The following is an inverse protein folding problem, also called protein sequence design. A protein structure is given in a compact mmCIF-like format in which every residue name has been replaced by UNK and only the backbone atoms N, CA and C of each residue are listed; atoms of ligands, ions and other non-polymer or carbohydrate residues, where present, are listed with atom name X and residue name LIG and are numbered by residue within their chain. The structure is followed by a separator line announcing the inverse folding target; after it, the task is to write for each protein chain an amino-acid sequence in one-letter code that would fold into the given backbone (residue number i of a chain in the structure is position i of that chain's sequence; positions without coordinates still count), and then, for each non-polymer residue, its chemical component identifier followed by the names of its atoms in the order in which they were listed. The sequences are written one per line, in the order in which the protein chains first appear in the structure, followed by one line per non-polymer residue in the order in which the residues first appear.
data_IF_348906466453
#
_entry.id   IF_348906466453
#
_cell.length_a   1.000
_cell.length_b   1.000
_cell.length_c   1.000
_cell.angle_alpha   90.00
_cell.angle_beta   90.00
_cell.angle_gamma   90.00
#
_symmetry.space_group_name_H-M   'P 1'
#
loop_
_entity.id
_entity.type
_entity.pdbx_description
1 polymer ?
#
# COMPACT_ATOMS: atom_id res chain seq x y z
N UNK A 1 -8.13 30.19 21.30
CA UNK A 1 -8.90 29.91 20.42
C UNK A 1 -9.35 28.67 20.07
N UNK A 2 -10.58 27.55 20.92
CA UNK A 2 -10.35 26.18 20.40
C UNK A 2 -10.88 25.46 19.16
N UNK A 3 -9.29 25.08 18.96
CA UNK A 3 -9.04 24.35 17.49
C UNK A 3 -10.67 23.27 17.60
N UNK A 4 -11.26 23.53 16.98
CA UNK A 4 -12.27 22.20 16.41
C UNK A 4 -11.47 21.35 15.62
N UNK A 5 -10.84 20.46 16.69
CA UNK A 5 -10.06 19.17 16.04
C UNK A 5 -11.15 18.47 15.03
N UNK A 6 -11.19 18.77 13.52
CA UNK A 6 -11.88 17.77 12.45
C UNK A 6 -12.46 16.38 13.14
N UNK A 7 -13.01 15.46 13.33
CA UNK A 7 -13.15 14.06 13.05
C UNK A 7 -11.67 13.56 12.14
N UNK A 8 -11.05 12.77 12.42
CA UNK A 8 -9.95 12.10 11.22
C UNK A 8 -10.94 11.89 10.08
N UNK A 9 -12.09 11.29 10.23
CA UNK A 9 -12.41 10.53 8.93
C UNK A 9 -13.25 11.39 8.04
N UNK A 10 -13.73 12.91 8.91
CA UNK A 10 -14.34 14.13 8.13
C UNK A 10 -13.55 14.52 7.33
N UNK A 11 -11.89 14.65 7.85
CA UNK A 11 -10.96 15.37 7.15
C UNK A 11 -10.80 14.17 5.45
N UNK A 12 -11.04 12.83 6.14
CA UNK A 12 -10.64 11.80 4.98
C UNK A 12 -11.72 11.89 3.79
N UNK A 13 -13.17 12.20 4.69
CA UNK A 13 -14.07 12.91 3.34
C UNK A 13 -14.29 13.64 2.70
N UNK A 14 -13.81 14.49 3.51
CA UNK A 14 -13.32 16.16 2.57
C UNK A 14 -12.34 16.05 1.60
N UNK A 15 -11.34 15.28 2.32
CA UNK A 15 -9.78 15.08 1.20
C UNK A 15 -10.15 14.68 -0.19
N UNK A 16 -11.48 13.15 -0.48
CA UNK A 16 -12.00 12.34 -1.18
C UNK A 16 -12.67 13.45 -2.56
N UNK A 17 -13.69 14.33 -1.40
CA UNK A 17 -14.44 15.46 -2.76
C UNK A 17 -13.70 16.41 -3.06
N UNK A 18 -12.52 16.61 -2.90
CA UNK A 18 -11.72 17.49 -3.36
C UNK A 18 -11.09 16.92 -4.39
N UNK A 19 -10.54 15.57 -3.98
CA UNK A 19 -9.29 14.43 -4.98
C UNK A 19 -10.64 14.11 -6.04
N UNK A 20 -11.44 13.79 -6.14
CA UNK A 20 -12.66 13.96 -7.07
C UNK A 20 -12.73 14.79 -7.91
N UNK A 21 -13.25 16.33 -7.57
CA UNK A 21 -13.70 17.78 -7.88
C UNK A 21 -12.21 17.92 -8.88
N UNK A 22 -10.83 17.85 -8.27
CA UNK A 22 -9.68 18.33 -8.77
C UNK A 22 -9.33 17.54 -10.05
N UNK A 23 -9.39 16.18 -10.08
CA UNK A 23 -9.29 15.14 -11.15
C UNK A 23 -10.39 14.96 -12.03
N UNK A 24 -11.78 15.48 -11.63
CA UNK A 24 -12.69 15.71 -13.02
C UNK A 24 -12.16 16.97 -13.57
N UNK A 25 -12.15 18.06 -12.94
CA UNK A 25 -11.57 18.84 -13.74
C UNK A 25 -10.38 19.40 -14.72
N UNK A 26 -9.36 18.15 -14.32
CA UNK A 26 -8.61 18.18 -14.81
C UNK A 26 -8.55 17.34 -16.33
N UNK A 27 -9.31 16.12 -15.88
CA UNK A 27 -9.11 15.05 -17.02
C UNK A 27 -10.90 14.58 -16.52
N UNK A 28 -12.05 15.50 -17.36
CA UNK A 28 -13.74 14.36 -17.43
C UNK A 28 -13.51 12.96 -17.29
N UNK A 29 -12.78 12.71 -18.36
CA UNK A 29 -12.76 11.44 -18.75
C UNK A 29 -12.06 10.56 -17.90
N UNK A 30 -11.55 10.69 -16.31
CA UNK A 30 -10.78 9.76 -15.85
C UNK A 30 -11.28 8.95 -14.93
N UNK A 31 -12.30 9.11 -14.13
CA UNK A 31 -12.91 8.02 -13.78
C UNK A 31 -13.75 7.34 -14.69
N UNK A 32 -14.05 7.97 -15.79
CA UNK A 32 -15.02 6.67 -16.75
C UNK A 32 -14.29 5.92 -17.56
N UNK A 33 -12.55 6.39 -17.69
CA UNK A 33 -11.72 5.35 -18.07
C UNK A 33 -10.82 4.54 -17.31
N UNK A 34 -10.59 4.70 -16.05
CA UNK A 34 -10.64 3.65 -14.72
C UNK A 34 -11.61 2.55 -14.81
N UNK A 35 -12.79 3.23 -14.90
CA UNK A 35 -13.78 2.58 -14.84
C UNK A 35 -13.64 1.28 -15.33
N UNK A 36 -13.41 1.54 -16.85
CA UNK A 36 -12.91 0.29 -17.70
C UNK A 36 -12.58 -0.99 -17.82
N UNK A 37 -11.29 -0.41 -16.86
CA UNK A 37 -10.29 -1.58 -16.22
C UNK A 37 -9.18 -0.82 -15.64
N UNK A 38 -8.32 -2.06 -15.40
CA UNK A 38 -6.73 -1.66 -15.34
C UNK A 38 -5.85 -2.58 -16.01
N UNK A 39 -4.92 -1.90 -16.12
CA UNK A 39 -3.41 -2.80 -16.57
C UNK A 39 -2.64 -2.45 -16.10
N UNK A 40 -2.23 -1.68 -14.90
CA UNK A 40 -0.96 -2.29 -14.23
C UNK A 40 0.49 -2.57 -14.62
N UNK A 41 1.26 -1.88 -15.27
CA UNK A 41 2.50 -2.53 -15.54
C UNK A 41 3.29 -3.03 -14.34
N UNK A 42 3.28 -2.62 -13.00
CA UNK A 42 3.98 -3.23 -11.69
C UNK A 42 3.15 -3.57 -10.44
N UNK A 43 3.30 -4.85 -10.03
CA UNK A 43 2.89 -5.14 -8.63
C UNK A 43 3.69 -4.70 -7.63
N UNK A 44 3.51 -3.77 -6.44
CA UNK A 44 4.29 -2.93 -5.21
C UNK A 44 3.98 -3.94 -4.30
N UNK A 45 4.96 -4.40 -3.75
CA UNK A 45 4.67 -5.15 -2.38
C UNK A 45 5.61 -4.37 -1.48
N UNK A 46 5.34 -3.78 -0.50
CA UNK A 46 5.69 -2.53 0.97
C UNK A 46 4.86 -2.51 1.97
N UNK A 47 5.54 -1.98 2.92
CA UNK A 47 5.33 -1.33 4.31
C UNK A 47 3.94 -1.15 4.59
N UNK A 48 3.16 -1.44 5.34
CA UNK A 48 2.15 -0.62 5.60
C UNK A 48 2.49 0.72 6.28
N UNK A 49 3.53 1.42 6.82
CA UNK A 49 4.10 2.27 6.93
C UNK A 49 3.09 3.60 6.11
N UNK A 50 2.45 4.23 6.86
CA UNK A 50 1.88 5.76 6.82
C UNK A 50 3.07 6.67 5.86
N UNK A 51 4.15 6.52 5.72
CA UNK A 51 5.01 7.38 4.93
C UNK A 51 5.51 6.85 3.88
N UNK A 52 4.76 6.02 3.40
CA UNK A 52 5.14 5.33 1.95
C UNK A 52 4.01 4.84 1.08
N UNK A 53 3.83 5.51 0.67
CA UNK A 53 2.38 5.36 -0.26
C UNK A 53 2.76 5.53 -1.67
N UNK A 54 2.73 4.24 -2.04
CA UNK A 54 3.30 4.22 -3.67
C UNK A 54 3.25 4.84 -4.67
N UNK A 55 2.05 5.09 -4.74
CA UNK A 55 0.89 5.82 -5.85
C UNK A 55 1.63 7.22 -5.94
N UNK A 56 2.43 7.77 -4.46
CA UNK A 56 2.46 9.34 -3.93
C UNK A 56 3.93 9.47 -4.55
N UNK A 57 4.53 8.47 -3.90
CA UNK A 57 6.07 8.74 -3.93
C UNK A 57 6.82 8.37 -4.85
N UNK A 58 5.80 7.80 -5.97
CA UNK A 58 6.49 7.28 -7.17
C UNK A 58 5.97 8.34 -8.62
N UNK A 59 5.12 9.53 -7.73
CA UNK A 59 4.20 10.38 -8.48
C UNK A 59 3.56 9.48 -9.79
N UNK A 60 2.74 8.42 -9.75
CA UNK A 60 1.58 7.74 -10.20
C UNK A 60 0.30 8.50 -10.24
N UNK A 61 -0.17 7.65 -11.24
CA UNK A 61 -1.28 7.45 -11.53
C UNK A 61 -2.49 6.74 -10.36
N UNK A 62 -3.70 6.55 -9.99
CA UNK A 62 -4.62 5.42 -10.03
C UNK A 62 -3.85 4.37 -11.40
N UNK A 63 -4.01 3.49 -11.32
CA UNK A 63 -4.43 2.44 -12.40
C UNK A 63 -2.83 2.36 -12.77
N UNK A 64 -1.60 2.75 -12.09
CA UNK A 64 -0.07 2.60 -12.63
C UNK A 64 -0.01 1.31 -12.43
N UNK A 65 0.04 1.10 -10.71
CA UNK A 65 0.75 0.21 -9.47
C UNK A 65 -0.58 -0.56 -9.09
N UNK A 66 -0.15 -2.03 -9.12
CA UNK A 66 -1.28 -3.09 -8.44
C UNK A 66 -0.51 -2.71 -7.14
N UNK A 67 -1.12 -3.02 -5.88
CA UNK A 67 -0.40 -3.29 -4.23
C UNK A 67 -0.71 -3.66 -3.25
N UNK A 68 0.46 -4.68 -3.09
CA UNK A 68 0.09 -5.60 -1.67
C UNK A 68 0.87 -5.11 -0.74
N UNK A 69 0.18 -4.49 0.46
CA UNK A 69 1.17 -3.98 2.22
C UNK A 69 0.66 -4.58 2.90
N UNK A 70 2.08 -4.60 3.62
CA UNK A 70 1.96 -5.49 4.93
C UNK A 70 2.89 -4.90 6.20
N UNK A 71 3.01 -5.42 7.50
CA UNK A 71 4.04 -5.16 8.29
C UNK A 71 5.46 -5.67 7.44
N UNK A 72 6.17 -4.71 7.11
CA UNK A 72 7.72 -4.53 7.16
C UNK A 72 8.11 -5.46 5.80
N UNK A 73 6.68 -5.20 4.86
CA UNK A 73 7.19 -5.70 3.58
C UNK A 73 7.04 -7.25 3.44
N UNK A 74 7.22 -8.31 4.18
CA UNK A 74 7.63 -9.25 3.94
C UNK A 74 6.72 -10.15 3.18
N UNK A 75 7.06 -11.62 2.83
CA UNK A 75 5.94 -11.97 1.88
C UNK A 75 6.40 -13.67 2.81
N UNK A 76 5.70 -14.32 2.96
CA UNK A 76 5.43 -16.04 3.68
C UNK A 76 5.60 -16.92 2.61
N UNK A 77 6.40 -17.96 2.73
CA UNK A 77 6.10 -18.94 1.68
C UNK A 77 4.28 -19.28 1.65
N UNK A 78 3.98 -19.60 3.28
CA UNK A 78 2.89 -20.28 3.13
C UNK A 78 1.55 -18.93 3.18
N UNK A 79 2.05 -17.60 3.18
CA UNK A 79 0.86 -16.62 3.41
C UNK A 79 0.11 -16.57 2.09
N UNK A 80 -0.78 -17.21 2.18
CA UNK A 80 -2.26 -16.75 0.72
C UNK A 80 -2.31 -15.86 0.66
N UNK A 81 -2.74 -14.70 1.51
CA UNK A 81 -2.24 -12.99 1.40
C UNK A 81 -1.74 -12.61 -0.17
N UNK A 82 -0.59 -12.66 0.80
CA UNK A 82 0.54 -12.18 -0.40
C UNK A 82 0.55 -12.70 -1.65
N UNK A 83 0.23 -14.34 -1.67
CA UNK A 83 0.42 -15.65 -2.88
C UNK A 83 -0.54 -15.10 -3.41
N UNK A 84 -1.95 -14.74 -3.23
CA UNK A 84 -3.41 -14.50 -3.91
C UNK A 84 -2.83 -13.00 -4.93
N UNK A 85 -2.15 -12.18 -4.41
CA UNK A 85 -2.11 -10.51 -4.85
C UNK A 85 -0.96 -11.05 -5.95
N UNK A 86 0.41 -12.00 -5.59
CA UNK A 86 1.10 -11.88 -6.73
C UNK A 86 0.46 -12.83 -7.45
N UNK A 87 -0.37 -14.29 -7.56
CA UNK A 87 -0.73 -14.69 -8.66
C UNK A 87 -1.89 -14.11 -9.15
N UNK A 88 -2.78 -13.13 -8.60
CA UNK A 88 -3.37 -12.49 -9.75
C UNK A 88 -2.62 -10.89 -10.40
N UNK A 89 -1.30 -10.47 -10.25
CA UNK A 89 -0.65 -9.98 -10.70
C UNK A 89 -0.07 -9.92 -11.67
N UNK A 90 0.60 -11.33 -11.70
CA UNK A 90 1.14 -12.30 -12.64
C UNK A 90 0.48 -13.00 -13.66
N UNK A 91 -0.49 -13.32 -13.20
CA UNK A 91 -1.22 -14.39 -14.13
C UNK A 91 -2.52 -13.97 -14.99
N UNK A 92 -2.69 -12.96 -14.09
CA UNK A 92 -4.51 -12.18 -14.75
C UNK A 92 -3.96 -10.72 -15.18
N UNK A 93 -3.25 -10.13 -14.67
CA UNK A 93 -3.18 -8.70 -14.80
C UNK A 93 -1.41 -8.42 -15.65
N UNK A 94 -0.99 -9.25 -15.61
CA UNK A 94 0.23 -9.70 -16.69
C UNK A 94 1.17 -8.61 -16.06
N UNK A 95 1.46 -7.98 -14.47
CA UNK A 95 2.53 -6.90 -14.64
C UNK A 95 3.70 -7.20 -15.32
N UNK A 96 4.69 -6.47 -15.17
CA UNK A 96 5.84 -6.80 -16.14
C UNK A 96 7.07 -6.54 -15.10
N UNK A 97 6.89 -6.24 -13.95
CA UNK A 97 7.80 -5.77 -12.94
C UNK A 97 7.01 -6.08 -11.72
N UNK A 98 7.87 -6.39 -10.84
CA UNK A 98 7.58 -7.04 -9.42
C UNK A 98 8.55 -6.44 -8.16
N UNK A 99 8.02 -5.66 -7.46
CA UNK A 99 9.14 -4.11 -7.09
C UNK A 99 8.56 -4.85 -5.37
N UNK A 100 9.79 -5.17 -4.33
CA UNK A 100 9.82 -5.46 -2.80
C UNK A 100 10.55 -4.10 -2.26
N UNK A 101 9.59 -3.27 -1.61
CA UNK A 101 10.09 -2.10 -1.49
C UNK A 101 9.97 -1.86 0.25
N UNK A 102 11.25 -2.11 0.89
CA UNK A 102 11.63 -1.54 2.10
C UNK A 102 11.88 -0.19 2.18
N UNK A 103 12.07 -0.06 3.57
CA UNK A 103 12.34 1.49 3.99
C UNK A 103 12.72 1.36 5.00
N UNK A 104 14.18 2.89 5.13
CA UNK A 104 14.76 3.69 6.38
C UNK A 104 13.67 3.07 7.86
N UNK A 105 13.87 3.71 8.98
CA UNK A 105 12.99 3.54 10.17
C UNK A 105 12.10 2.86 10.03
N UNK A 106 11.14 1.42 9.86
CA UNK A 106 10.87 0.65 9.57
C UNK A 106 10.23 0.16 11.51
N UNK A 107 9.24 0.39 11.26
CA UNK A 107 8.99 0.08 13.61
C UNK A 107 9.04 -1.84 13.12
N UNK A 108 8.44 -2.62 12.01
CA UNK A 108 8.15 -3.97 11.90
C UNK A 108 9.78 -4.35 12.24
N UNK A 109 10.80 -3.99 11.38
CA UNK A 109 12.27 -4.31 10.97
C UNK A 109 12.76 -4.00 12.45
N UNK A 110 12.97 -2.81 12.59
CA UNK A 110 13.70 -2.58 14.29
C UNK A 110 12.94 -3.45 15.56
N UNK A 111 12.05 -3.63 15.10
CA UNK A 111 10.86 -4.82 16.18
C UNK A 111 11.95 -6.47 15.79
N UNK A 112 12.06 -6.50 14.99
CA UNK A 112 12.74 -8.18 14.51
C UNK A 112 14.27 -8.07 14.88
N UNK A 113 14.94 -6.94 15.03
CA UNK A 113 16.22 -6.74 16.12
C UNK A 113 16.08 -6.46 17.40
N UNK A 114 14.84 -6.18 18.09
CA UNK A 114 14.68 -6.22 19.22
C UNK A 114 14.54 -7.54 19.97
N UNK A 115 14.63 -7.73 21.17
CA UNK A 115 13.95 -8.98 22.35
C UNK A 115 12.72 -8.56 22.80
N UNK A 116 11.49 -7.18 22.10
CA UNK A 116 11.14 -7.40 22.92
C UNK A 116 9.72 -8.37 22.58
N UNK A 117 9.20 -8.60 23.23
CA UNK A 117 7.94 -9.49 22.84
C UNK A 117 6.58 -8.96 22.46
N UNK A 118 6.27 -8.77 20.91
CA UNK A 118 4.97 -8.60 20.55
C UNK A 118 3.99 -8.72 20.74
N UNK A 119 3.59 -10.09 21.46
CA UNK A 119 2.66 -10.50 21.20
C UNK A 119 2.53 -12.05 19.92
N UNK A 120 1.84 -13.04 20.25
CA UNK A 120 1.75 -14.16 19.10
C UNK A 120 1.65 -13.96 17.87
N UNK A 121 1.00 -13.19 17.15
CA UNK A 121 0.81 -12.75 15.89
C UNK A 121 2.19 -12.06 15.56
N UNK A 122 2.58 -10.54 16.02
CA UNK A 122 3.44 -9.99 15.76
C UNK A 122 4.92 -10.81 15.63
N UNK A 123 5.02 -11.53 16.52
CA UNK A 123 6.14 -12.45 17.49
C UNK A 123 6.14 -13.35 15.54
N UNK A 124 4.93 -14.07 15.32
CA UNK A 124 5.09 -15.10 14.20
C UNK A 124 5.69 -14.44 13.11
N UNK A 125 4.54 -13.09 12.85
CA UNK A 125 4.86 -12.53 11.53
C UNK A 125 6.14 -11.79 11.11
N UNK A 126 6.99 -11.72 12.15
CA UNK A 126 8.20 -10.92 11.73
C UNK A 126 9.65 -12.25 12.31
N UNK A 127 8.92 -13.32 12.68
CA UNK A 127 9.75 -14.44 12.68
C UNK A 127 10.93 -14.31 11.17
N UNK A 128 10.42 -14.43 10.12
CA UNK A 128 11.51 -14.85 9.21
C UNK A 128 11.93 -13.50 8.94
N UNK A 129 12.10 -12.30 9.50
CA UNK A 129 12.83 -10.99 9.68
C UNK A 129 14.00 -10.95 10.44
N UNK A 130 13.65 -12.21 11.54
CA UNK A 130 14.43 -12.47 12.82
C UNK A 130 15.77 -12.98 12.45
N UNK A 131 15.52 -14.30 11.23
CA UNK A 131 16.73 -14.78 10.58
C UNK A 131 17.79 -14.09 9.49
#
# INVERSE_FOLDING_TARGET
MPTTHLDPIDHLLAGNRVYAARTSSRNPNAFTDLAKGQSPEILWIGCADSRIPETTVCHCKPGDIFVHRNIANTVHADDINAASVVEYAVTFLKVRKVVVCGHTKCGGANAALGDADLGVTLNTWLHPVRE
#
